data_IF_431321436562
#
_entry.id   IF_431321436562
#
_cell.length_a   1.000
_cell.length_b   1.000
_cell.length_c   1.000
_cell.angle_alpha   90.00
_cell.angle_beta   90.00
_cell.angle_gamma   90.00
#
_symmetry.space_group_name_H-M   'P 1'
#
loop_
_entity.id
_entity.type
_entity.pdbx_description
1 polymer ?
#
# COMPACT_ATOMS: atom_id res chain seq x y z
N UNK A 1 25.32 22.93 89.84
CA UNK A 1 26.43 22.66 89.19
C UNK A 1 26.66 21.46 88.41
N UNK A 2 25.59 20.92 87.90
CA UNK A 2 25.89 19.56 87.40
C UNK A 2 25.61 19.39 85.74
N UNK A 3 25.32 20.40 84.95
CA UNK A 3 25.71 20.28 83.38
C UNK A 3 27.33 20.60 82.41
N UNK A 4 28.00 20.96 83.54
CA UNK A 4 29.30 20.14 83.10
C UNK A 4 30.00 18.91 82.58
N UNK A 5 29.62 18.10 83.35
CA UNK A 5 30.18 16.41 83.37
C UNK A 5 29.79 15.49 82.41
N UNK A 6 28.18 16.23 81.87
CA UNK A 6 27.75 15.40 80.30
C UNK A 6 28.13 15.73 79.10
N UNK A 7 28.33 17.05 79.74
CA UNK A 7 29.63 17.32 77.92
C UNK A 7 31.14 17.16 77.54
N UNK A 8 31.38 16.81 79.00
CA UNK A 8 32.84 16.03 79.12
C UNK A 8 32.59 14.65 78.67
N UNK A 9 31.60 13.81 79.20
CA UNK A 9 31.51 12.95 79.26
C UNK A 9 31.07 12.24 77.35
N UNK A 10 30.60 12.99 77.20
CA UNK A 10 30.52 12.78 75.72
C UNK A 10 31.61 12.96 74.85
N UNK A 11 32.06 14.11 75.21
CA UNK A 11 33.51 14.29 74.52
C UNK A 11 34.71 13.32 74.84
N UNK A 12 34.22 12.66 75.82
CA UNK A 12 35.19 11.86 75.71
C UNK A 12 35.11 10.21 75.77
N UNK A 13 33.27 10.11 75.73
CA UNK A 13 33.05 8.81 74.91
C UNK A 13 33.84 8.96 73.37
N UNK A 14 33.27 10.44 72.60
CA UNK A 14 33.87 10.54 71.21
C UNK A 14 35.04 10.45 70.94
N UNK A 15 36.20 10.54 71.38
CA UNK A 15 37.94 10.19 71.35
C UNK A 15 37.71 9.18 72.03
N UNK A 16 37.36 8.28 72.91
CA UNK A 16 37.90 6.99 73.15
C UNK A 16 37.10 6.04 72.33
N UNK A 17 35.63 6.22 72.10
CA UNK A 17 35.10 5.05 71.42
C UNK A 17 35.44 5.15 69.19
N UNK A 18 34.92 6.62 69.15
CA UNK A 18 35.38 6.53 67.86
C UNK A 18 36.73 7.13 67.60
N UNK A 19 37.73 6.99 68.06
CA UNK A 19 39.44 7.59 67.96
C UNK A 19 39.61 8.88 67.33
N UNK A 20 38.32 9.83 67.51
CA UNK A 20 38.64 10.92 66.91
C UNK A 20 39.52 11.84 67.69
N UNK A 21 40.76 12.01 66.74
CA UNK A 21 41.46 12.82 67.55
C UNK A 21 40.71 15.06 68.10
N UNK A 22 41.60 15.05 69.37
CA UNK A 22 40.91 15.83 70.13
C UNK A 22 40.73 17.39 69.25
N UNK A 23 41.53 17.31 67.96
CA UNK A 23 41.56 18.25 67.43
C UNK A 23 40.62 18.48 66.55
N UNK A 24 40.33 17.18 66.01
CA UNK A 24 38.77 17.62 64.97
C UNK A 24 37.72 17.18 65.91
N UNK A 25 37.54 17.67 67.42
CA UNK A 25 36.01 17.42 68.10
C UNK A 25 35.76 19.03 67.77
N UNK A 26 34.17 19.09 67.77
CA UNK A 26 33.34 20.49 67.50
C UNK A 26 33.53 20.97 68.81
N UNK A 27 33.36 22.90 69.01
CA UNK A 27 33.38 23.32 69.71
C UNK A 27 32.68 23.26 70.88
N UNK A 28 33.25 23.85 72.55
CA UNK A 28 32.67 23.41 73.61
C UNK A 28 31.17 23.83 73.62
N UNK A 29 30.48 25.06 72.45
CA UNK A 29 29.21 25.42 72.49
C UNK A 29 28.19 24.74 71.79
N UNK A 30 29.12 23.45 70.84
CA UNK A 30 28.07 22.75 69.68
C UNK A 30 27.86 21.86 70.66
N UNK A 31 28.50 20.85 71.12
CA UNK A 31 28.48 19.79 72.49
C UNK A 31 27.19 20.79 73.12
N UNK A 32 27.54 21.39 73.64
CA UNK A 32 26.31 21.76 74.86
C UNK A 32 25.09 22.21 74.21
N UNK A 33 24.90 22.19 72.98
CA UNK A 33 23.36 22.66 72.02
C UNK A 33 23.06 20.93 71.95
N UNK A 34 24.18 20.23 71.70
CA UNK A 34 23.51 18.76 71.72
C UNK A 34 22.83 18.05 73.08
N UNK A 35 23.38 18.74 74.44
CA UNK A 35 23.36 18.19 75.48
C UNK A 35 22.09 19.04 75.84
N UNK A 36 21.60 19.96 75.64
CA UNK A 36 20.43 20.17 76.38
C UNK A 36 18.74 20.11 75.67
N UNK A 37 17.51 20.34 76.50
CA UNK A 37 16.57 19.88 75.82
C UNK A 37 15.96 18.25 76.25
N UNK A 38 15.49 17.46 74.97
CA UNK A 38 15.21 16.35 74.81
C UNK A 38 17.01 15.68 74.70
N UNK A 39 17.69 16.51 73.97
CA UNK A 39 19.31 15.51 73.51
C UNK A 39 19.58 15.00 75.23
N UNK A 40 19.47 15.46 76.24
CA UNK A 40 20.00 15.68 77.15
C UNK A 40 20.06 13.48 78.18
N UNK A 41 18.90 13.89 77.50
CA UNK A 41 18.47 12.09 78.43
C UNK A 41 18.57 10.94 77.46
N UNK A 42 19.18 11.22 76.32
CA UNK A 42 18.77 10.52 74.83
C UNK A 42 20.41 10.16 75.28
N UNK A 43 21.68 11.21 75.15
CA UNK A 43 22.97 11.16 75.25
C UNK A 43 23.40 10.38 76.76
N UNK A 44 22.37 10.76 77.78
CA UNK A 44 22.75 10.01 78.69
C UNK A 44 22.49 8.57 78.64
N UNK A 45 21.68 8.11 77.48
CA UNK A 45 21.08 6.99 78.26
C UNK A 45 22.23 6.48 76.67
N UNK A 46 22.64 7.03 75.67
CA UNK A 46 23.59 6.20 75.00
C UNK A 46 24.92 5.90 75.80
N UNK A 47 25.57 7.08 76.24
CA UNK A 47 26.52 7.02 76.70
C UNK A 47 26.36 6.11 78.40
N UNK A 48 24.86 5.70 78.65
CA UNK A 48 25.11 4.51 79.62
C UNK A 48 25.06 3.12 79.26
N UNK A 49 24.36 3.04 78.10
CA UNK A 49 24.16 1.67 77.40
C UNK A 49 24.67 1.47 76.83
N UNK A 50 25.62 1.97 75.51
CA UNK A 50 26.45 2.07 74.55
C UNK A 50 27.67 2.29 74.60
N UNK A 51 28.45 2.56 76.08
CA UNK A 51 29.70 3.00 76.12
C UNK A 51 30.35 1.57 76.45
N UNK A 52 29.75 0.50 76.64
CA UNK A 52 30.34 -0.88 76.53
C UNK A 52 31.09 -1.10 75.32
N UNK A 53 32.34 -1.38 75.23
CA UNK A 53 32.97 -1.64 74.23
C UNK A 53 32.24 -2.71 73.40
N UNK A 54 31.90 -3.56 74.17
CA UNK A 54 31.33 -5.24 73.85
C UNK A 54 29.59 -5.33 72.54
N UNK A 55 28.76 -3.86 73.40
CA UNK A 55 27.73 -3.65 72.71
C UNK A 55 27.96 -2.85 71.69
N UNK A 56 29.15 -2.37 70.91
CA UNK A 56 29.18 -1.38 69.74
C UNK A 56 29.91 -2.59 68.91
N UNK A 57 30.41 -3.39 69.44
CA UNK A 57 30.85 -4.31 68.13
C UNK A 57 30.00 -5.43 67.68
N UNK A 58 29.25 -5.98 68.91
CA UNK A 58 27.50 -6.22 68.17
C UNK A 58 27.30 -5.95 67.43
N UNK A 59 26.97 -4.64 67.58
CA UNK A 59 25.64 -3.36 66.68
C UNK A 59 26.68 -3.16 65.35
N UNK A 60 28.20 -3.06 65.15
CA UNK A 60 28.96 -3.20 63.87
C UNK A 60 28.92 -4.58 63.08
N UNK A 61 28.88 -5.45 63.75
CA UNK A 61 28.66 -7.05 63.08
C UNK A 61 27.97 -7.34 63.02
N UNK A 62 26.65 -7.09 63.59
CA UNK A 62 24.87 -6.72 63.13
C UNK A 62 24.80 -6.15 61.89
N UNK A 63 25.19 -4.94 61.83
CA UNK A 63 25.05 -4.04 60.83
C UNK A 63 25.71 -4.74 59.32
N UNK A 64 27.22 -5.22 59.50
CA UNK A 64 27.44 -5.94 58.33
C UNK A 64 26.62 -7.14 58.00
N UNK A 65 26.20 -7.80 58.61
CA UNK A 65 25.20 -8.99 58.31
C UNK A 65 24.69 -8.76 57.50
N UNK A 66 23.29 -7.51 58.19
CA UNK A 66 22.17 -7.26 57.22
C UNK A 66 22.81 -6.66 56.06
N UNK A 67 23.84 -6.39 56.04
CA UNK A 67 24.22 -5.51 54.53
C UNK A 67 24.74 -6.69 53.86
N UNK A 68 25.30 -7.88 54.03
CA UNK A 68 25.72 -9.29 53.14
C UNK A 68 24.36 -10.14 53.01
N UNK A 69 23.24 -10.18 53.93
CA UNK A 69 22.03 -10.86 53.73
C UNK A 69 21.30 -10.29 52.73
N UNK A 70 21.16 -9.10 52.79
CA UNK A 70 20.56 -8.49 51.48
C UNK A 70 21.02 -8.27 50.38
N UNK A 71 22.30 -8.25 49.99
CA UNK A 71 22.96 -8.57 49.32
C UNK A 71 23.08 -9.98 48.82
N UNK A 72 22.97 -10.69 49.43
CA UNK A 72 23.02 -12.34 49.09
C UNK A 72 21.61 -12.91 48.38
N UNK A 73 20.57 -12.21 49.31
CA UNK A 73 19.10 -12.60 48.78
C UNK A 73 18.93 -11.89 47.62
N UNK A 74 19.58 -10.46 47.36
CA UNK A 74 18.67 -10.37 46.03
C UNK A 74 19.36 -10.39 44.45
N UNK A 75 20.67 -11.19 44.49
CA UNK A 75 21.51 -11.85 44.00
C UNK A 75 20.63 -13.27 43.60
N UNK A 76 20.52 -13.79 44.54
CA UNK A 76 19.82 -15.18 44.09
C UNK A 76 18.39 -15.86 43.83
N UNK A 77 17.56 -14.23 44.55
CA UNK A 77 16.59 -14.43 43.71
C UNK A 77 16.17 -13.79 42.41
N UNK A 78 17.02 -12.47 42.02
CA UNK A 78 17.05 -12.35 40.74
C UNK A 78 17.03 -13.59 39.47
N UNK A 79 18.34 -14.27 39.90
CA UNK A 79 19.46 -14.49 38.62
C UNK A 79 18.46 -15.52 38.82
N UNK A 80 17.97 -16.52 39.81
CA UNK A 80 17.45 -18.14 39.88
C UNK A 80 16.16 -18.28 38.97
N UNK A 81 15.08 -17.44 39.57
CA UNK A 81 13.69 -16.94 39.17
C UNK A 81 13.79 -16.78 37.64
N UNK A 82 14.24 -15.47 37.00
CA UNK A 82 14.28 -15.12 35.68
C UNK A 82 15.38 -16.12 34.64
N UNK A 83 16.07 -16.40 35.17
CA UNK A 83 17.05 -17.50 34.23
C UNK A 83 16.23 -18.70 33.54
N UNK A 84 15.50 -19.02 35.22
CA UNK A 84 14.72 -20.04 35.04
C UNK A 84 13.26 -20.04 34.24
N UNK A 85 12.45 -19.14 33.89
CA UNK A 85 11.79 -18.79 33.31
C UNK A 85 12.29 -18.26 31.76
N UNK A 86 13.08 -17.45 31.55
CA UNK A 86 14.00 -17.32 29.92
C UNK A 86 14.36 -19.16 29.74
N UNK A 87 14.62 -19.88 30.39
CA UNK A 87 14.98 -21.15 29.86
C UNK A 87 13.61 -22.04 29.47
N UNK A 88 12.49 -21.82 30.06
CA UNK A 88 11.16 -22.14 29.94
C UNK A 88 10.51 -21.40 28.69
N UNK A 89 10.79 -20.41 28.44
CA UNK A 89 10.41 -19.50 27.26
C UNK A 89 11.20 -19.71 25.66
N UNK A 90 12.34 -20.35 26.24
CA UNK A 90 13.25 -20.62 25.15
C UNK A 90 12.73 -22.29 24.82
N UNK A 91 12.46 -22.95 25.59
CA UNK A 91 11.74 -24.34 25.18
C UNK A 91 10.53 -24.49 24.68
N UNK A 92 9.55 -23.29 25.08
CA UNK A 92 8.30 -23.41 24.22
C UNK A 92 8.38 -22.68 23.00
N UNK A 93 9.35 -22.13 22.49
CA UNK A 93 9.90 -21.32 21.33
C UNK A 93 10.07 -22.22 20.59
N UNK A 94 11.36 -22.82 20.90
CA UNK A 94 11.98 -24.03 20.30
C UNK A 94 10.70 -25.77 19.90
N UNK A 95 9.47 -25.23 20.53
CA UNK A 95 8.82 -26.55 20.48
C UNK A 95 7.47 -25.80 19.43
N UNK A 96 7.34 -24.37 19.62
CA UNK A 96 6.06 -23.87 18.98
C UNK A 96 6.95 -23.92 17.33
N UNK A 97 8.19 -23.94 17.01
CA UNK A 97 8.94 -24.09 15.75
C UNK A 97 8.82 -25.23 15.20
N UNK A 98 8.78 -26.34 15.96
CA UNK A 98 8.91 -27.46 15.22
C UNK A 98 7.53 -27.94 15.07
N UNK A 99 6.42 -27.43 15.76
CA UNK A 99 5.34 -27.77 15.41
C UNK A 99 4.80 -27.11 14.03
N UNK A 100 4.90 -25.50 14.01
CA UNK A 100 5.18 -24.88 12.71
C UNK A 100 5.94 -25.31 11.60
N UNK A 101 7.02 -25.88 11.70
CA UNK A 101 7.78 -26.26 10.61
C UNK A 101 6.90 -28.05 9.85
N UNK A 102 6.64 -28.65 11.06
CA UNK A 102 5.37 -29.65 11.00
C UNK A 102 4.42 -29.44 10.39
N UNK A 103 3.82 -28.35 10.41
CA UNK A 103 2.39 -27.88 10.19
C UNK A 103 2.64 -27.32 8.56
N UNK A 104 3.56 -26.48 7.88
CA UNK A 104 4.32 -26.25 6.81
C UNK A 104 4.57 -27.30 5.91
N UNK A 105 5.07 -28.37 6.66
CA UNK A 105 4.99 -29.45 5.83
C UNK A 105 4.26 -30.60 5.31
N UNK A 106 3.22 -30.63 6.50
CA UNK A 106 2.01 -31.25 6.25
C UNK A 106 0.98 -30.07 5.01
N UNK A 107 0.47 -28.75 5.22
CA UNK A 107 0.60 -27.66 4.01
C UNK A 107 1.40 -27.98 2.84
N UNK A 108 2.32 -28.08 2.57
CA UNK A 108 3.18 -28.66 1.25
C UNK A 108 2.69 -29.84 0.96
N UNK A 109 2.41 -30.71 1.25
CA UNK A 109 2.03 -32.08 0.94
C UNK A 109 0.65 -32.13 0.50
N UNK A 110 -0.45 -31.85 0.96
CA UNK A 110 -1.61 -30.90 0.84
C UNK A 110 -1.97 -30.61 -0.20
N UNK A 111 -1.04 -29.66 -0.59
CA UNK A 111 -1.08 -28.40 -1.59
C UNK A 111 -0.66 -29.13 -2.99
N UNK A 112 0.40 -29.94 -3.55
CA UNK A 112 1.26 -30.68 -3.92
C UNK A 112 -0.09 -31.84 -4.74
N UNK A 113 -0.80 -32.62 -3.61
CA UNK A 113 -1.65 -33.61 -3.64
C UNK A 113 -3.05 -32.73 -4.34
N UNK A 114 -3.20 -31.31 -4.20
CA UNK A 114 -4.44 -30.96 -4.56
C UNK A 114 -3.73 -30.55 -6.23
N UNK A 115 -2.68 -30.62 -6.36
CA UNK A 115 -1.76 -29.78 -7.21
C UNK A 115 -2.38 -30.98 -8.65
N UNK A 116 -1.98 -32.34 -8.70
CA UNK A 116 -1.77 -33.16 -9.02
C UNK A 116 -3.59 -33.65 -9.19
N UNK A 117 -4.60 -33.23 -8.20
CA UNK A 117 -6.26 -34.26 -8.15
C UNK A 117 -6.70 -32.92 -9.24
N UNK A 118 -5.91 -31.45 -9.22
CA UNK A 118 -6.69 -30.50 -9.89
C UNK A 118 -6.19 -30.75 -11.68
N UNK A 119 -4.68 -31.29 -12.02
CA UNK A 119 -4.19 -31.69 -12.99
C UNK A 119 -5.14 -32.84 -13.78
N UNK A 120 -5.36 -33.48 -12.91
CA UNK A 120 -5.89 -35.24 -13.19
C UNK A 120 -7.43 -34.75 -13.56
N UNK A 121 -8.45 -33.90 -12.81
CA UNK A 121 -9.57 -33.38 -12.90
C UNK A 121 -9.65 -32.63 -14.53
N UNK A 122 -8.80 -31.43 -14.69
CA UNK A 122 -8.46 -31.07 -16.12
C UNK A 122 -8.27 -32.14 -17.09
N UNK A 123 -7.69 -33.13 -17.08
CA UNK A 123 -7.28 -33.95 -17.85
C UNK A 123 -8.92 -34.35 -18.18
N UNK A 124 -9.23 -35.06 -17.37
CA UNK A 124 -10.93 -35.75 -17.70
C UNK A 124 -12.10 -34.79 -18.05
N UNK A 125 -12.03 -33.49 -17.54
CA UNK A 125 -12.93 -32.74 -18.44
C UNK A 125 -12.53 -32.44 -19.80
N UNK A 126 -11.20 -32.17 -19.88
CA UNK A 126 -10.85 -32.01 -21.21
C UNK A 126 -11.50 -33.02 -22.37
N UNK A 127 -11.16 -34.44 -21.99
CA UNK A 127 -11.64 -35.91 -22.49
C UNK A 127 -12.88 -35.91 -22.43
N UNK A 128 -14.04 -35.74 -21.74
CA UNK A 128 -15.48 -35.69 -21.27
C UNK A 128 -15.97 -34.17 -22.46
N UNK A 129 -15.18 -33.27 -22.62
CA UNK A 129 -16.07 -31.93 -23.91
C UNK A 129 -15.76 -32.96 -25.24
N UNK A 130 -14.13 -33.29 -25.64
CA UNK A 130 -14.22 -34.01 -26.70
C UNK A 130 -14.68 -34.90 -27.10
N UNK A 131 -15.32 -35.94 -26.21
CA UNK A 131 -16.08 -36.92 -26.22
C UNK A 131 -17.80 -36.29 -26.89
N UNK A 132 -18.04 -35.09 -26.09
CA UNK A 132 -19.45 -34.48 -26.48
C UNK A 132 -19.36 -34.09 -27.77
N UNK A 133 -18.28 -33.58 -27.83
CA UNK A 133 -17.96 -32.93 -29.67
C UNK A 133 -18.08 -34.21 -30.91
N UNK A 134 -17.28 -35.25 -30.43
CA UNK A 134 -17.29 -35.90 -30.85
C UNK A 134 -18.89 -36.52 -31.18
N UNK A 135 -19.87 -37.34 -30.46
CA UNK A 135 -20.73 -37.70 -30.57
C UNK A 135 -21.90 -36.60 -31.05
N UNK A 136 -22.10 -34.74 -30.74
CA UNK A 136 -22.52 -34.20 -31.23
C UNK A 136 -22.36 -33.78 -33.16
N UNK A 137 -21.13 -34.27 -33.38
CA UNK A 137 -20.71 -34.26 -34.94
C UNK A 137 -21.23 -35.59 -35.64
N UNK A 138 -20.85 -36.92 -34.68
CA UNK A 138 -22.22 -38.09 -35.08
C UNK A 138 -23.33 -38.06 -35.26
N UNK A 139 -24.07 -37.51 -34.35
CA UNK A 139 -25.12 -37.51 -34.77
C UNK A 139 -25.87 -36.60 -35.91
N UNK A 140 -25.27 -35.28 -35.91
CA UNK A 140 -25.55 -34.84 -37.10
C UNK A 140 -24.54 -35.19 -38.43
N UNK A 141 -23.97 -36.31 -38.64
CA UNK A 141 -23.87 -37.15 -39.24
C UNK A 141 -24.56 -38.64 -39.87
N UNK A 142 -25.09 -38.99 -39.05
CA UNK A 142 -26.40 -39.84 -39.11
C UNK A 142 -27.42 -38.73 -39.26
N UNK A 143 -28.14 -37.52 -39.03
CA UNK A 143 -28.93 -37.21 -39.65
C UNK A 143 -29.02 -36.77 -40.97
N UNK A 144 -27.95 -36.40 -41.16
CA UNK A 144 -27.66 -35.89 -42.68
C UNK A 144 -27.71 -37.13 -43.61
N UNK A 145 -27.38 -38.47 -43.11
CA UNK A 145 -27.48 -39.70 -43.92
C UNK A 145 -28.70 -40.12 -43.95
N UNK A 146 -29.26 -39.91 -43.08
CA UNK A 146 -30.64 -40.62 -42.65
C UNK A 146 -32.10 -39.76 -44.07
N UNK A 147 -31.58 -38.41 -43.61
CA UNK A 147 -32.40 -37.20 -45.03
C UNK A 147 -32.03 -37.42 -45.79
N UNK A 148 -30.08 -37.57 -46.47
CA UNK A 148 -30.29 -38.05 -47.55
C UNK A 148 -30.43 -39.45 -48.07
N UNK A 149 -31.09 -40.68 -46.90
CA UNK A 149 -30.99 -41.62 -48.08
C UNK A 149 -32.76 -41.84 -48.04
N UNK A 150 -33.48 -41.14 -47.52
CA UNK A 150 -35.13 -40.77 -47.52
C UNK A 150 -35.19 -39.76 -48.74
N UNK A 151 -34.31 -38.96 -49.16
CA UNK A 151 -34.54 -37.86 -50.45
C UNK A 151 -34.38 -38.97 -51.43
N UNK A 152 -32.87 -39.78 -51.42
CA UNK A 152 -32.78 -40.14 -52.78
C UNK A 152 -33.89 -41.69 -53.07
N UNK A 153 -34.32 -42.36 -51.38
CA UNK A 153 -35.87 -43.29 -51.82
C UNK A 153 -36.72 -42.16 -52.85
N UNK A 154 -37.34 -41.29 -52.73
CA UNK A 154 -38.82 -39.91 -52.76
C UNK A 154 -38.00 -40.13 -54.64
N UNK A 155 -36.90 -39.66 -54.31
CA UNK A 155 -36.52 -39.60 -56.27
C UNK A 155 -36.89 -40.86 -57.06
N UNK A 156 -36.05 -42.07 -56.06
CA UNK A 156 -36.50 -43.61 -57.21
C UNK A 156 -38.05 -43.75 -57.53
N UNK A 157 -38.66 -43.49 -56.04
CA UNK A 157 -40.27 -43.61 -56.48
C UNK A 157 -40.32 -42.87 -57.71
N UNK A 158 -40.43 -41.46 -57.43
CA UNK A 158 -41.14 -40.50 -58.30
C UNK A 158 -40.57 -41.06 -59.74
N UNK A 159 -39.28 -41.11 -59.81
CA UNK A 159 -38.80 -42.19 -61.59
C UNK A 159 -39.61 -43.09 -61.67
N UNK A 160 -39.81 -44.14 -60.60
CA UNK A 160 -40.86 -45.70 -61.35
C UNK A 160 -42.26 -45.10 -61.83
N UNK A 161 -42.57 -44.22 -60.82
CA UNK A 161 -43.95 -43.73 -61.20
C UNK A 161 -43.66 -42.90 -62.30
N UNK A 162 -43.01 -41.90 -62.96
CA UNK A 162 -43.16 -41.68 -64.22
C UNK A 162 -42.17 -42.63 -65.34
N UNK A 163 -41.93 -43.35 -65.00
CA UNK A 163 -41.91 -44.51 -66.16
C UNK A 163 -42.67 -45.40 -66.06
N UNK A 164 -43.58 -45.66 -65.34
CA UNK A 164 -44.61 -46.50 -65.33
C UNK A 164 -45.83 -45.78 -66.42
N UNK A 165 -46.19 -44.21 -66.11
CA UNK A 165 -46.53 -43.51 -67.06
C UNK A 165 -46.12 -43.40 -68.46
N UNK A 166 -44.67 -43.23 -68.78
CA UNK A 166 -44.32 -43.25 -69.83
C UNK A 166 -44.54 -44.63 -70.74
N UNK A 167 -44.28 -46.04 -70.07
CA UNK A 167 -44.44 -46.86 -70.33
C UNK A 167 -45.99 -47.57 -70.94
N UNK A 168 -46.97 -46.55 -70.35
CA UNK A 168 -48.37 -46.83 -70.70
C UNK A 168 -48.59 -45.89 -71.83
N UNK A 169 -48.37 -44.30 -71.85
CA UNK A 169 -48.32 -44.03 -73.01
C UNK A 169 -47.60 -44.58 -74.53
N UNK A 170 -46.62 -44.88 -74.14
CA UNK A 170 -46.41 -46.11 -75.37
C UNK A 170 -46.92 -46.81 -75.74
N UNK A 171 -47.52 -47.49 -75.16
CA UNK A 171 -48.21 -48.56 -75.35
C UNK A 171 -49.57 -48.36 -75.92
N UNK A 172 -50.13 -47.01 -75.64
CA UNK A 172 -51.45 -46.49 -76.32
C UNK A 172 -51.20 -45.93 -77.58
N UNK A 173 -50.16 -45.25 -77.34
CA UNK A 173 -49.79 -44.79 -78.81
C UNK A 173 -49.40 -45.99 -79.97
N UNK A 174 -48.72 -47.04 -79.97
CA UNK A 174 -48.40 -48.22 -80.39
C UNK A 174 -49.34 -49.16 -81.12
N UNK A 175 -50.43 -49.14 -79.80
CA UNK A 175 -52.23 -49.05 -80.62
C UNK A 175 -52.71 -48.20 -81.25
N UNK A 176 -52.72 -47.52 -80.85
CA UNK A 176 -53.38 -46.10 -81.68
C UNK A 176 -52.85 -46.22 -83.30
N UNK A 177 -51.47 -46.15 -83.22
CA UNK A 177 -50.68 -46.60 -84.47
C UNK A 177 -50.89 -47.63 -85.18
N UNK A 178 -51.16 -48.66 -84.78
CA UNK A 178 -51.68 -50.15 -85.36
C UNK A 178 -53.04 -50.28 -85.74
N UNK A 179 -54.00 -49.67 -85.29
CA UNK A 179 -55.27 -49.36 -85.67
C UNK A 179 -55.50 -48.26 -86.94
N UNK A 180 -54.47 -47.39 -86.94
CA UNK A 180 -54.24 -46.34 -88.15
C UNK A 180 -53.71 -47.06 -89.49
N UNK A 181 -52.86 -47.81 -88.95
CA UNK A 181 -52.06 -48.67 -89.91
C UNK A 181 -52.86 -49.68 -90.54
N UNK A 182 -53.66 -50.29 -90.22
CA UNK A 182 -54.94 -50.90 -90.07
C UNK A 182 -56.17 -50.63 -90.91
N UNK A 183 -56.34 -49.70 -90.33
CA UNK A 183 -57.34 -48.30 -91.51
C UNK A 183 -56.86 -48.27 -92.96
N UNK A 184 -55.88 -47.68 -92.95
CA UNK A 184 -55.10 -47.30 -94.04
C UNK A 184 -54.98 -47.93 -95.24
N UNK A 185 -54.22 -49.58 -94.08
CA UNK A 185 -54.61 -51.12 -95.41
C UNK A 185 -55.66 -51.30 -95.73
N UNK A 186 -56.85 -50.81 -95.28
CA UNK A 186 -58.77 -51.28 -95.41
C UNK A 186 -58.69 -50.01 -96.54
N UNK A 187 -58.66 -49.40 -96.39
CA UNK A 187 -58.76 -47.85 -96.82
C UNK A 187 -58.14 -48.25 -98.58
N UNK A 188 -56.78 -48.52 -98.29
CA UNK A 188 -56.26 -48.98 -99.79
C UNK A 188 -56.27 -50.02 -100.91
N UNK A 189 -56.97 -50.92 -99.75
CA UNK A 189 -57.35 -52.42 -100.49
C UNK A 189 -59.34 -52.40 -101.47
N UNK A 190 -59.94 -51.06 -100.78
CA UNK A 190 -60.61 -50.58 -101.49
C UNK A 190 -60.96 -50.05 -102.94
N UNK A 191 -59.67 -49.67 -103.01
CA UNK A 191 -59.57 -49.06 -104.11
C UNK A 191 -58.88 -49.13 -105.87
N UNK A 192 -59.35 -50.61 -106.13
CA UNK A 192 -58.76 -51.59 -106.69
C UNK A 192 -58.31 -51.23 -108.47
N UNK A 193 -58.68 -50.26 -108.17
CA UNK A 193 -58.75 -49.49 -110.21
C UNK A 193 -57.53 -48.27 -110.33
N UNK A 194 -56.59 -47.81 -109.35
CA UNK A 194 -55.36 -46.83 -110.00
C UNK A 194 -54.31 -47.15 -108.96
N UNK A 195 -53.59 -48.24 -109.16
CA UNK A 195 -53.09 -49.17 -108.18
C UNK A 195 -51.56 -48.28 -107.78
N UNK A 196 -50.91 -47.48 -109.06
CA UNK A 196 -49.71 -46.68 -109.13
C UNK A 196 -49.52 -45.49 -108.27
N UNK A 197 -50.63 -44.52 -108.17
CA UNK A 197 -50.77 -43.31 -107.13
C UNK A 197 -50.94 -43.21 -105.75
N UNK A 198 -51.70 -44.37 -105.31
CA UNK A 198 -51.41 -44.54 -103.87
C UNK A 198 -50.68 -45.32 -103.62
N UNK A 199 -49.59 -46.00 -104.13
CA UNK A 199 -48.29 -46.36 -103.94
C UNK A 199 -47.37 -45.19 -103.49
N UNK A 200 -47.33 -44.50 -104.06
CA UNK A 200 -46.30 -43.27 -104.04
C UNK A 200 -47.05 -42.21 -102.48
N UNK A 201 -48.11 -42.38 -102.70
CA UNK A 201 -48.75 -41.60 -101.60
C UNK A 201 -48.67 -42.09 -100.26
N UNK A 202 -48.81 -43.33 -99.99
CA UNK A 202 -48.18 -43.92 -98.78
C UNK A 202 -46.94 -43.99 -98.13
N UNK A 203 -45.75 -44.30 -99.81
CA UNK A 203 -44.69 -43.71 -99.30
C UNK A 203 -43.79 -42.19 -98.60
N UNK A 204 -44.70 -41.45 -99.64
CA UNK A 204 -44.59 -40.37 -99.27
C UNK A 204 -44.84 -40.18 -97.42
N UNK A 205 -45.83 -40.39 -97.29
CA UNK A 205 -47.23 -40.18 -95.75
C UNK A 205 -45.96 -41.11 -94.85
N UNK A 206 -45.01 -41.85 -95.16
CA UNK A 206 -44.34 -43.00 -94.18
C UNK A 206 -43.22 -42.32 -94.33
N UNK A 207 -42.60 -41.68 -94.84
CA UNK A 207 -41.19 -40.68 -95.18
C UNK A 207 -41.76 -39.61 -94.05
N UNK A 208 -42.74 -39.00 -94.20
CA UNK A 208 -42.93 -37.84 -93.23
C UNK A 208 -43.49 -38.23 -92.19
N UNK A 209 -44.17 -39.06 -91.55
CA UNK A 209 -44.07 -39.39 -90.34
C UNK A 209 -42.83 -40.03 -90.31
N UNK A 210 -41.98 -40.87 -90.10
CA UNK A 210 -40.37 -41.23 -89.84
C UNK A 210 -40.12 -40.03 -89.64
N UNK A 211 -40.11 -38.84 -90.77
CA UNK A 211 -39.03 -37.38 -90.25
C UNK A 211 -39.71 -36.47 -89.01
N UNK A 212 -41.55 -36.49 -89.09
CA UNK A 212 -41.55 -36.20 -87.79
C UNK A 212 -41.40 -36.76 -86.31
N UNK A 213 -41.25 -38.21 -86.57
CA UNK A 213 -41.15 -39.08 -85.31
C UNK A 213 -38.99 -38.97 -85.03
N UNK A 214 -38.20 -39.05 -86.10
CA UNK A 214 -37.06 -38.11 -85.72
C UNK A 214 -36.73 -37.08 -85.32
N UNK A 215 -37.52 -35.62 -85.93
CA UNK A 215 -37.58 -34.62 -84.95
C UNK A 215 -37.83 -34.30 -83.82
N UNK A 216 -39.30 -35.24 -83.50
CA UNK A 216 -39.76 -35.57 -81.97
C UNK A 216 -38.15 -36.21 -81.55
N UNK A 217 -37.76 -37.23 -81.62
CA UNK A 217 -36.93 -37.93 -80.85
C UNK A 217 -35.75 -36.50 -80.53
N UNK A 218 -35.28 -36.30 -81.73
CA UNK A 218 -33.99 -34.62 -81.29
C UNK A 218 -34.22 -34.13 -80.76
N UNK A 219 -35.59 -33.26 -80.38
CA UNK A 219 -36.46 -32.11 -80.19
C UNK A 219 -35.91 -32.66 -78.25
N UNK A 220 -36.37 -34.37 -77.95
CA UNK A 220 -36.17 -35.04 -76.53
C UNK A 220 -34.56 -34.45 -76.01
N UNK A 221 -34.22 -35.21 -77.00
CA UNK A 221 -32.65 -35.18 -77.02
C UNK A 221 -32.01 -33.73 -76.30
N UNK A 222 -32.31 -32.98 -77.05
CA UNK A 222 -32.32 -31.59 -77.05
C UNK A 222 -32.85 -30.79 -75.73
N UNK A 223 -33.85 -30.92 -75.37
CA UNK A 223 -34.41 -30.91 -74.21
C UNK A 223 -33.96 -31.36 -72.78
N UNK A 224 -33.73 -32.46 -73.08
CA UNK A 224 -32.57 -33.47 -72.32
C UNK A 224 -31.37 -33.13 -71.74
N UNK A 225 -30.54 -32.62 -72.94
CA UNK A 225 -29.03 -31.47 -72.99
C UNK A 225 -29.49 -30.25 -71.71
N UNK A 226 -30.40 -29.83 -72.52
CA UNK A 226 -30.68 -28.04 -72.02
C UNK A 226 -30.82 -28.39 -70.34
N UNK A 227 -31.34 -29.42 -70.32
CA UNK A 227 -31.77 -29.52 -68.73
C UNK A 227 -30.71 -29.93 -68.03
N UNK A 228 -30.10 -30.85 -68.12
CA UNK A 228 -28.17 -30.87 -67.83
C UNK A 228 -27.40 -30.26 -67.57
N UNK A 229 -27.30 -29.42 -69.06
CA UNK A 229 -26.64 -28.24 -68.75
C UNK A 229 -26.91 -27.14 -67.41
N UNK A 230 -28.69 -27.05 -67.29
CA UNK A 230 -29.10 -26.17 -66.35
C UNK A 230 -28.75 -26.71 -65.12
N UNK A 231 -28.49 -28.01 -64.68
CA UNK A 231 -28.21 -29.07 -63.61
C UNK A 231 -26.38 -28.10 -63.77
N UNK A 232 -25.91 -29.13 -64.72
CA UNK A 232 -24.46 -28.44 -64.66
C UNK A 232 -23.80 -26.79 -63.63
N UNK A 233 -24.72 -26.08 -64.57
CA UNK A 233 -24.31 -24.68 -64.16
C UNK A 233 -24.87 -24.25 -62.35
N UNK A 234 -26.28 -24.53 -62.20
CA UNK A 234 -26.32 -24.84 -60.50
C UNK A 234 -25.40 -25.17 -59.51
N UNK A 235 -25.07 -26.78 -60.16
CA UNK A 235 -23.89 -27.25 -59.64
C UNK A 235 -22.17 -26.47 -59.15
N UNK A 236 -22.19 -25.95 -60.52
CA UNK A 236 -20.64 -25.02 -60.63
C UNK A 236 -20.96 -23.71 -59.92
N UNK A 237 -22.37 -23.10 -59.68
CA UNK A 237 -22.26 -22.18 -58.43
C UNK A 237 -22.65 -22.62 -57.10
N UNK A 238 -23.02 -24.02 -56.79
CA UNK A 238 -22.90 -24.00 -55.44
C UNK A 238 -20.66 -24.18 -55.35
N UNK A 239 -20.37 -25.09 -56.46
CA UNK A 239 -18.78 -24.93 -56.00
C UNK A 239 -18.21 -23.97 -55.66
N UNK A 240 -18.77 -22.62 -56.47
CA UNK A 240 -18.01 -21.26 -56.38
C UNK A 240 -18.31 -20.80 -55.23
N UNK A 241 -19.68 -20.36 -54.59
CA UNK A 241 -20.08 -20.43 -53.13
C UNK A 241 -19.45 -21.24 -52.17
N UNK A 242 -19.17 -22.37 -52.22
CA UNK A 242 -18.38 -23.17 -51.44
C UNK A 242 -16.60 -22.82 -51.49
N UNK A 243 -16.19 -22.39 -52.07
CA UNK A 243 -14.71 -22.01 -52.49
C UNK A 243 -14.28 -20.75 -52.10
N UNK A 244 -15.87 -19.66 -51.94
CA UNK A 244 -15.63 -18.30 -51.52
C UNK A 244 -15.79 -18.63 -49.74
N UNK A 245 -16.39 -19.10 -49.34
CA UNK A 245 -16.62 -19.94 -47.78
C UNK A 245 -15.40 -20.19 -47.54
N UNK A 246 -14.48 -21.38 -48.43
CA UNK A 246 -13.70 -21.44 -48.41
C UNK A 246 -12.38 -20.63 -47.56
N UNK A 247 -12.40 -19.90 -48.80
CA UNK A 247 -11.63 -18.35 -49.01
C UNK A 247 -11.70 -17.80 -47.15
N UNK A 248 -12.73 -17.37 -46.83
CA UNK A 248 -13.25 -16.18 -45.73
C UNK A 248 -12.87 -17.21 -45.05
N UNK A 249 -12.72 -18.17 -44.85
CA UNK A 249 -11.94 -19.41 -43.44
C UNK A 249 -10.80 -19.20 -43.60
N UNK A 250 -9.79 -19.30 -44.06
CA UNK A 250 -8.57 -18.98 -44.94
C UNK A 250 -8.18 -17.45 -44.47
N UNK A 251 -9.00 -16.30 -45.18
CA UNK A 251 -8.68 -15.46 -44.33
C UNK A 251 -9.07 -15.09 -43.08
N UNK A 252 -9.84 -15.66 -42.31
CA UNK A 252 -10.02 -15.53 -40.69
C UNK A 252 -9.03 -16.37 -39.89
N UNK A 253 -8.56 -17.33 -40.35
CA UNK A 253 -7.64 -18.01 -40.01
C UNK A 253 -6.60 -16.80 -39.87
N UNK A 254 -6.19 -16.66 -40.64
CA UNK A 254 -4.58 -15.63 -41.06
C UNK A 254 -5.14 -14.40 -40.17
N UNK A 255 -6.61 -13.61 -40.12
CA UNK A 255 -6.84 -12.62 -38.97
C UNK A 255 -6.32 -12.49 -37.56
N UNK A 256 -6.85 -14.27 -37.11
CA UNK A 256 -6.39 -14.88 -35.78
C UNK A 256 -5.16 -14.94 -35.43
N UNK A 257 -4.46 -15.75 -36.23
CA UNK A 257 -2.86 -15.43 -36.14
C UNK A 257 -2.43 -14.39 -35.97
N UNK A 258 -2.57 -13.27 -36.60
CA UNK A 258 -2.52 -12.13 -36.57
C UNK A 258 -2.65 -11.41 -35.17
N UNK A 259 -4.03 -11.52 -34.94
CA UNK A 259 -4.14 -11.05 -33.70
C UNK A 259 -4.18 -11.87 -32.44
N UNK A 260 -3.54 -12.98 -32.62
CA UNK A 260 -3.25 -13.91 -31.35
C UNK A 260 -1.40 -13.23 -31.17
N UNK A 261 -0.62 -12.94 -32.27
CA UNK A 261 0.50 -12.19 -32.30
C UNK A 261 0.76 -10.77 -31.30
N UNK A 262 -0.09 -9.78 -31.52
CA UNK A 262 -0.48 -8.81 -31.07
C UNK A 262 -0.72 -9.14 -29.56
N UNK A 263 -1.55 -10.20 -29.29
CA UNK A 263 -2.41 -10.42 -27.44
C UNK A 263 -1.06 -10.99 -26.99
N UNK A 264 0.28 -11.98 -27.70
CA UNK A 264 1.33 -11.96 -26.86
C UNK A 264 2.47 -10.81 -26.89
N UNK A 265 2.40 -9.98 -27.81
CA UNK A 265 3.47 -8.83 -27.44
C UNK A 265 2.79 -8.11 -26.87
N UNK A 266 1.73 -7.75 -26.54
CA UNK A 266 1.11 -6.95 -25.40
C UNK A 266 1.03 -7.42 -23.96
N UNK A 267 0.86 -9.20 -24.18
CA UNK A 267 1.12 -10.01 -22.51
C UNK A 267 2.74 -9.51 -22.59
N UNK A 268 3.87 -9.91 -23.24
CA UNK A 268 4.98 -9.55 -23.18
C UNK A 268 5.83 -7.87 -22.66
N UNK A 269 4.99 -7.15 -23.38
CA UNK A 269 5.28 -5.97 -22.79
C UNK A 269 4.45 -5.32 -21.54
N UNK A 270 3.36 -6.00 -21.09
CA UNK A 270 2.85 -5.93 -19.59
C UNK A 270 4.25 -6.40 -18.68
N UNK A 271 4.53 -7.80 -19.39
CA UNK A 271 5.04 -8.52 -18.38
C UNK A 271 6.71 -7.15 -17.76
N UNK A 272 6.94 -7.08 -19.09
CA UNK A 272 8.26 -6.14 -19.17
C UNK A 272 7.94 -4.82 -18.20
N UNK A 273 6.80 -4.51 -18.28
CA UNK A 273 6.71 -2.71 -17.43
C UNK A 273 6.43 -3.51 -16.13
N UNK A 274 5.61 -4.10 -16.14
CA UNK A 274 5.56 -5.32 -14.42
C UNK A 274 6.88 -5.17 -13.59
N UNK A 275 7.85 -5.81 -14.61
CA UNK A 275 9.15 -6.09 -13.36
C UNK A 275 9.89 -4.94 -13.96
N UNK A 276 9.94 -3.94 -14.48
CA UNK A 276 10.32 -2.42 -14.37
C UNK A 276 9.49 -1.86 -12.90
N UNK A 277 8.49 -1.82 -12.78
CA UNK A 277 7.84 -1.55 -12.03
C UNK A 277 8.38 -1.72 -10.67
N UNK A 278 8.76 -3.49 -10.32
CA UNK A 278 8.78 -4.06 -9.24
C UNK A 278 10.06 -3.50 -8.60
N UNK A 279 11.25 -3.46 -9.99
CA UNK A 279 12.56 -2.77 -9.69
C UNK A 279 12.26 -1.54 -8.95
N UNK A 280 11.86 -0.70 -9.73
CA UNK A 280 11.79 1.04 -9.16
C UNK A 280 11.13 0.73 -7.98
N UNK A 281 10.10 0.30 -7.88
CA UNK A 281 9.62 0.38 -6.47
C UNK A 281 10.65 -0.09 -5.25
N UNK A 282 11.27 -1.15 -5.34
CA UNK A 282 12.51 -1.63 -4.53
C UNK A 282 13.47 -0.55 -4.27
N UNK A 283 14.07 -0.18 -5.85
CA UNK A 283 14.60 1.08 -5.66
C UNK A 283 14.20 2.35 -4.70
N UNK A 284 13.19 2.75 -4.59
CA UNK A 284 12.51 3.82 -3.89
C UNK A 284 12.92 3.30 -2.24
N UNK A 285 12.05 1.94 -2.03
CA UNK A 285 12.32 1.49 -0.98
C UNK A 285 13.82 1.54 -0.13
N UNK A 286 15.00 1.15 -0.82
CA UNK A 286 16.13 1.02 -0.31
C UNK A 286 16.36 2.86 -0.13
N UNK A 287 16.03 3.36 -1.10
CA UNK A 287 16.08 5.01 -1.29
C UNK A 287 15.77 5.65 0.27
N UNK A 288 14.73 5.35 0.31
CA UNK A 288 13.76 5.89 1.58
C UNK A 288 13.97 5.40 2.99
N UNK A 289 14.09 3.64 3.22
CA UNK A 289 15.30 2.99 4.46
C UNK A 289 16.34 3.34 4.52
N UNK A 290 17.37 3.45 3.55
CA UNK A 290 18.73 3.88 3.57
C UNK A 290 19.14 5.44 3.65
N UNK A 291 18.60 6.45 3.24
CA UNK A 291 18.72 7.36 3.14
C UNK A 291 17.45 8.21 3.45
N UNK A 292 16.36 8.29 4.10
CA UNK A 292 15.63 9.27 4.41
C UNK A 292 15.25 8.81 5.62
N UNK A 293 14.89 7.48 6.02
CA UNK A 293 14.99 7.52 7.57
C UNK A 293 15.90 7.90 8.46
N UNK A 294 16.87 7.44 7.70
CA UNK A 294 18.06 8.14 9.13
C UNK A 294 18.10 9.49 8.89
N UNK A 295 17.60 10.22 8.30
CA UNK A 295 17.74 11.63 8.39
C UNK A 295 16.47 12.28 8.93
N UNK A 296 15.42 11.81 8.76
CA UNK A 296 14.51 11.84 9.64
C UNK A 296 14.98 12.07 11.49
N UNK A 297 15.56 10.45 11.29
CA UNK A 297 16.03 10.41 12.53
C UNK A 297 16.98 11.18 13.38
N UNK A 298 17.60 11.34 13.20
CA UNK A 298 18.47 12.66 13.02
C UNK A 298 18.16 14.12 13.66
N UNK A 299 17.09 14.42 12.13
CA UNK A 299 16.25 15.92 12.85
C UNK A 299 15.61 15.06 14.15
N UNK A 300 14.62 14.48 14.23
CA UNK A 300 13.55 14.23 15.52
C UNK A 300 14.62 14.25 16.50
N UNK A 301 15.72 13.73 16.79
CA UNK A 301 16.31 13.40 18.06
C UNK A 301 16.95 14.84 18.31
N UNK A 302 17.53 15.69 17.45
CA UNK A 302 17.78 17.21 17.22
C UNK A 302 17.00 18.42 17.74
N UNK A 303 15.38 17.80 16.85
CA UNK A 303 14.57 19.07 17.79
C UNK A 303 14.27 18.37 18.96
N UNK A 304 13.71 16.73 19.51
CA UNK A 304 13.57 16.47 20.48
C UNK A 304 14.61 16.64 22.02
N UNK A 305 16.07 17.02 21.69
CA UNK A 305 17.13 17.60 22.38
C UNK A 305 16.84 19.36 22.57
N UNK A 306 16.85 19.85 21.74
CA UNK A 306 16.45 21.05 21.41
C UNK A 306 15.55 21.30 22.62
N UNK A 307 14.26 20.99 21.98
CA UNK A 307 12.62 20.53 22.80
C UNK A 307 13.27 20.52 24.65
N UNK A 308 13.90 19.45 24.62
CA UNK A 308 14.30 19.54 26.52
C UNK A 308 15.15 20.09 26.85
N UNK A 309 16.05 20.98 26.21
CA UNK A 309 17.10 21.93 26.50
C UNK A 309 16.05 23.07 27.21
N UNK A 310 15.43 23.57 26.22
CA UNK A 310 14.31 24.97 26.28
C UNK A 310 13.44 24.75 27.33
N UNK A 311 12.95 23.23 27.24
CA UNK A 311 12.07 23.13 28.71
C UNK A 311 12.70 22.95 29.87
N UNK A 312 14.18 22.39 30.05
CA UNK A 312 14.95 22.98 30.88
C UNK A 312 15.09 24.06 31.86
N UNK A 313 15.76 25.30 30.35
CA UNK A 313 16.11 26.73 30.75
C UNK A 313 14.53 27.18 31.02
N UNK A 314 14.05 26.96 30.39
CA UNK A 314 12.25 27.34 31.18
C UNK A 314 11.90 26.90 32.51
N UNK A 315 12.06 25.85 33.37
CA UNK A 315 11.58 25.72 34.36
C UNK A 315 12.68 26.12 35.43
N UNK A 316 14.34 26.53 34.48
CA UNK A 316 15.50 27.44 35.69
C UNK A 316 14.68 28.80 35.73
N UNK A 317 14.50 29.07 34.60
CA UNK A 317 13.80 30.64 34.60
C UNK A 317 12.59 30.96 35.70
N UNK A 318 11.65 29.99 35.84
CA UNK A 318 10.78 29.38 36.30
C UNK A 318 10.62 29.37 37.71
N UNK A 319 12.19 29.37 38.15
CA UNK A 319 12.49 29.41 39.66
C UNK A 319 13.35 30.47 39.87
N UNK A 320 13.68 31.43 38.83
CA UNK A 320 13.97 32.91 39.42
C UNK A 320 12.99 33.91 39.56
N UNK A 321 12.95 34.30 40.83
CA UNK A 321 11.93 35.26 40.88
C UNK A 321 12.22 36.61 40.33
N UNK A 322 10.98 37.20 39.87
CA UNK A 322 10.42 38.63 38.77
C UNK A 322 11.66 39.07 39.60
N UNK A 323 11.88 39.71 40.92
CA UNK A 323 12.65 40.60 41.80
C UNK A 323 13.68 40.49 41.83
N UNK A 324 14.25 39.59 40.97
CA UNK A 324 15.73 39.09 41.06
C UNK A 324 16.18 39.78 39.65
N UNK A 325 15.51 39.76 38.50
CA UNK A 325 15.45 40.03 37.36
C UNK A 325 15.06 41.72 37.53
N UNK A 326 14.69 42.59 37.75
CA UNK A 326 14.15 43.75 38.09
C UNK A 326 15.41 44.38 38.21
N UNK A 327 16.42 44.77 37.68
CA UNK A 327 17.77 45.10 38.07
C UNK A 327 17.93 46.98 37.21
N UNK A 328 18.56 47.66 37.85
CA UNK A 328 18.91 49.14 37.33
C UNK A 328 19.95 49.55 37.69
N UNK A 329 20.39 50.06 36.34
CA UNK A 329 21.57 50.37 36.03
C UNK A 329 21.98 51.84 36.84
N UNK A 330 22.64 51.52 37.77
CA UNK A 330 23.17 52.40 38.69
C UNK A 330 24.61 53.23 38.09
N UNK A 331 24.72 54.82 38.27
CA UNK A 331 26.27 55.04 37.44
C UNK A 331 26.53 54.43 35.69
N UNK A 332 25.71 54.14 35.37
CA UNK A 332 25.98 53.68 33.81
C UNK A 332 26.88 52.40 33.80
N UNK A 333 27.66 51.73 34.90
CA UNK A 333 28.13 50.89 34.80
C UNK A 333 27.59 49.37 35.94
N UNK A 334 27.03 49.18 36.84
CA UNK A 334 26.56 48.13 37.50
C UNK A 334 25.16 48.04 37.46
N UNK A 335 24.55 47.05 37.11
CA UNK A 335 23.13 46.51 37.78
C UNK A 335 22.89 45.91 38.67
N UNK A 336 22.40 46.17 39.79
CA UNK A 336 22.01 46.42 41.07
C UNK A 336 20.61 45.95 41.25
N UNK A 337 19.71 45.16 41.57
CA UNK A 337 18.45 44.24 41.91
C UNK A 337 17.63 45.26 42.22
N UNK A 338 17.08 45.74 41.92
CA UNK A 338 15.63 46.77 42.41
C UNK A 338 15.24 46.65 43.16
N UNK A 339 14.87 45.09 43.99
CA UNK A 339 14.87 45.19 45.51
C UNK A 339 16.09 45.33 46.25
N UNK A 340 17.30 45.65 46.11
CA UNK A 340 18.09 45.97 47.14
C UNK A 340 18.16 47.54 47.08
N UNK A 341 17.69 48.39 46.29
CA UNK A 341 17.52 49.51 46.00
C UNK A 341 15.99 50.42 47.00
N UNK A 342 15.36 48.92 47.46
CA UNK A 342 13.88 49.11 48.32
C UNK A 342 14.34 50.08 49.72
N UNK A 343 14.00 51.53 49.52
CA UNK A 343 13.91 52.17 50.99
C UNK A 343 13.40 51.43 52.08
N UNK A 344 12.91 50.35 51.90
CA UNK A 344 12.19 49.53 53.19
C UNK A 344 13.63 49.00 53.54
N UNK A 345 14.60 48.25 53.18
CA UNK A 345 15.83 47.47 53.60
C UNK A 345 16.67 48.64 54.32
N UNK A 346 16.49 49.89 54.53
CA UNK A 346 17.47 50.54 55.15
C UNK A 346 16.54 50.65 56.42
N UNK A 347 17.49 49.55 57.71
CA UNK A 347 17.36 49.42 58.68
C UNK A 347 18.54 50.34 59.60
N UNK A 348 18.77 51.52 59.38
CA UNK A 348 19.19 52.66 59.89
C UNK A 348 18.90 53.14 60.83
N UNK A 349 18.83 53.36 62.23
CA UNK A 349 18.55 54.17 63.12
C UNK A 349 18.27 55.70 63.04
N UNK A 350 19.10 56.31 62.13
CA UNK A 350 18.69 57.62 61.56
C UNK A 350 17.91 57.48 60.63
N UNK A 351 17.69 56.47 59.86
CA UNK A 351 16.52 56.69 58.88
C UNK A 351 15.09 57.03 59.48
N UNK A 352 15.04 55.22 60.67
CA UNK A 352 14.24 55.63 61.19
C UNK A 352 13.64 56.55 62.14
N UNK A 353 14.22 57.30 62.40
CA UNK A 353 14.44 58.32 63.10
C UNK A 353 13.98 59.75 62.58
N UNK A 354 14.22 59.74 61.11
CA UNK A 354 14.37 60.81 60.12
C UNK A 354 12.71 60.59 59.69
N UNK A 355 12.32 59.31 59.30
CA UNK A 355 10.94 58.54 59.44
C UNK A 355 9.95 59.03 60.34
N UNK A 356 10.27 59.59 61.86
CA UNK A 356 9.41 59.21 62.78
C UNK A 356 9.29 60.79 62.62
N UNK A 357 9.99 61.70 62.49
CA UNK A 357 9.88 63.26 63.00
C UNK A 357 9.51 64.02 61.42
N UNK A 358 9.67 63.40 60.42
CA UNK A 358 9.03 63.55 59.60
C UNK A 358 7.17 62.90 59.22
N UNK A 359 6.78 62.65 60.22
CA UNK A 359 5.22 61.75 60.27
C UNK A 359 4.93 61.13 58.63
N UNK A 360 5.78 60.53 58.23
CA UNK A 360 5.65 59.99 56.83
C UNK A 360 4.82 58.60 56.79
N UNK A 361 3.82 58.33 56.44
CA UNK A 361 2.44 57.44 56.66
C UNK A 361 3.64 56.12 55.67
N UNK A 362 4.70 55.32 56.55
CA UNK A 362 5.01 53.84 55.96
C UNK A 362 4.12 53.25 54.76
N UNK A 363 2.86 53.12 55.23
CA UNK A 363 2.13 52.48 54.64
C UNK A 363 1.60 53.23 53.00
N UNK A 364 1.77 54.10 53.06
CA UNK A 364 1.44 54.82 51.50
C UNK A 364 2.85 54.46 50.30
N UNK A 365 3.66 53.86 50.40
CA UNK A 365 4.45 53.20 49.54
C UNK A 365 4.46 52.50 48.22
N UNK A 366 3.48 51.85 48.76
CA UNK A 366 2.92 50.32 47.36
C UNK A 366 1.70 51.13 46.05
N UNK A 367 2.11 52.43 46.02
CA UNK A 367 1.54 53.26 45.18
C UNK A 367 2.28 53.79 44.36
N UNK A 368 2.27 53.80 42.83
CA UNK A 368 3.07 53.85 41.85
C UNK A 368 3.13 55.47 41.48
N UNK A 369 1.74 56.58 41.98
CA UNK A 369 1.71 57.42 42.33
C UNK A 369 2.39 59.20 42.78
N UNK A 370 3.03 58.14 43.93
CA UNK A 370 3.71 59.20 44.83
C UNK A 370 5.38 59.47 44.62
N UNK A 371 5.69 58.46 43.49
CA UNK A 371 7.26 58.54 43.10
C UNK A 371 7.14 59.79 42.55
N UNK A 372 6.21 60.26 41.63
CA UNK A 372 6.71 61.56 40.59
C UNK A 372 6.65 62.97 42.16
N UNK A 373 6.16 62.96 42.95
CA UNK A 373 6.65 63.85 43.89
C UNK A 373 8.29 63.76 44.26
N UNK A 374 8.57 62.67 44.22
CA UNK A 374 10.15 62.54 45.25
C UNK A 374 10.60 62.78 44.04
N UNK A 375 10.53 62.69 42.45
CA UNK A 375 11.49 62.74 41.76
C UNK A 375 11.55 63.97 41.37
N UNK A 376 10.58 65.00 41.29
CA UNK A 376 10.43 66.38 41.05
C UNK A 376 11.67 67.10 41.95
N UNK A 377 11.36 67.07 43.11
CA UNK A 377 12.84 67.03 44.41
C UNK A 377 14.02 66.32 44.22
N UNK A 378 14.28 65.81 44.11
CA UNK A 378 15.96 65.13 43.65
C UNK A 378 16.12 65.83 42.05
N UNK A 379 15.23 66.06 41.21
CA UNK A 379 15.51 66.58 40.32
C UNK A 379 16.17 68.19 39.86
N UNK A 380 14.99 68.76 41.30
CA UNK A 380 15.31 69.90 41.32
C UNK A 380 16.99 70.58 42.08
N UNK A 381 17.07 69.41 43.03
CA UNK A 381 18.77 69.44 43.11
C UNK A 381 19.90 69.08 42.99
N UNK A 382 19.72 67.77 41.93
CA UNK A 382 20.96 67.81 41.02
C UNK A 382 20.99 68.50 39.89
N UNK A 383 20.01 69.36 39.44
CA UNK A 383 19.79 70.42 38.14
C UNK A 383 20.62 71.99 38.61
N UNK A 384 20.98 71.76 39.43
CA UNK A 384 21.85 73.28 40.39
C UNK A 384 22.88 73.35 40.62
N UNK A 385 23.89 71.88 40.61
CA UNK A 385 25.10 71.30 40.61
C UNK A 385 26.32 71.22 39.45
N UNK A 386 25.88 71.72 38.33
CA UNK A 386 27.14 71.54 37.01
C UNK A 386 26.33 72.20 35.71
N UNK A 387 26.86 73.28 35.58
CA UNK A 387 26.56 74.11 34.05
C UNK A 387 28.09 74.26 33.32
N UNK A 388 27.98 73.13 32.32
CA UNK A 388 28.90 73.36 30.86
C UNK A 388 30.10 73.54 30.90
N UNK A 389 30.92 73.66 29.75
CA UNK A 389 30.54 73.09 28.27
C UNK A 389 31.69 71.46 27.93
N UNK A 390 31.35 71.75 26.57
CA UNK A 390 31.78 71.26 25.43
C UNK A 390 33.00 69.46 24.82
N UNK A 391 32.39 68.94 24.19
CA UNK A 391 33.45 68.44 23.01
C UNK A 391 33.19 67.02 22.65
N UNK A 392 32.53 66.78 21.22
CA UNK A 392 32.59 65.89 19.95
C UNK A 392 33.27 64.68 20.39
N UNK A 393 32.03 63.88 19.68
CA UNK A 393 32.71 63.36 18.19
C UNK A 393 31.74 62.41 17.50
N UNK A 394 31.41 62.66 16.75
CA UNK A 394 30.59 61.44 15.05
C UNK A 394 30.34 59.98 15.50
N UNK A 395 29.61 59.28 14.91
CA UNK A 395 29.08 58.82 13.68
C UNK A 395 28.96 57.66 13.19
N UNK A 396 28.98 56.84 12.79
CA UNK A 396 28.04 56.45 11.49
C UNK A 396 27.16 55.55 11.58
N UNK A 397 25.67 55.36 10.93
CA UNK A 397 25.02 54.76 10.30
C UNK A 397 24.94 55.28 8.37
N UNK A 398 25.26 54.49 7.81
CA UNK A 398 25.09 54.61 6.65
C UNK A 398 25.01 53.28 5.56
N UNK A 399 24.52 52.80 5.11
CA UNK A 399 24.41 51.99 3.84
C UNK A 399 25.11 50.55 3.52
N UNK A 400 24.30 49.63 3.21
CA UNK A 400 24.29 49.09 1.66
C UNK A 400 23.38 48.35 1.38
N UNK A 401 22.25 48.88 0.25
CA UNK A 401 21.75 47.60 -0.35
C UNK A 401 22.48 48.08 -1.84
N UNK A 402 22.61 47.07 -2.21
CA UNK A 402 22.59 46.45 -3.82
C UNK A 402 23.78 45.88 -4.19
N UNK A 403 23.34 44.25 -5.18
CA UNK A 403 23.55 44.39 -6.38
C UNK A 403 23.10 42.57 -6.60
N UNK A 404 22.16 42.48 -8.05
CA UNK A 404 21.54 41.31 -9.08
C UNK A 404 23.11 41.51 -9.31
N UNK A 405 23.15 40.36 -10.32
CA UNK A 405 22.67 40.10 -11.73
C UNK A 405 23.01 38.88 -12.01
N UNK A 406 21.83 39.15 -13.19
CA UNK A 406 21.44 37.35 -13.37
C UNK A 406 22.47 36.64 -14.86
N UNK A 407 21.72 35.95 -15.02
CA UNK A 407 21.97 35.28 -16.42
C UNK A 407 22.79 33.77 -16.35
N UNK A 408 22.36 32.27 -16.78
CA UNK A 408 21.79 31.87 -17.90
C UNK A 408 21.75 30.38 -17.71
N UNK A 409 20.83 29.81 -17.82
CA UNK A 409 19.96 29.31 -19.47
C UNK A 409 20.31 27.92 -19.69
N UNK A 410 19.01 27.36 -20.26
CA UNK A 410 18.80 26.31 -21.06
C UNK A 410 18.52 24.78 -20.18
N UNK A 411 17.77 24.15 -20.48
CA UNK A 411 17.33 23.17 -21.34
C UNK A 411 16.01 22.94 -21.79
N UNK A 412 16.19 22.34 -23.45
CA UNK A 412 15.33 22.17 -24.26
C UNK A 412 13.88 21.42 -23.87
N UNK A 413 13.08 21.21 -24.04
CA UNK A 413 11.64 20.29 -24.35
C UNK A 413 10.91 20.91 -25.71
N UNK A 414 10.46 20.39 -27.05
CA UNK A 414 10.02 19.90 -28.29
C UNK A 414 9.83 18.49 -28.41
N UNK A 415 8.27 18.72 -28.56
CA UNK A 415 7.55 17.96 -29.04
C UNK A 415 6.50 17.20 -28.56
N UNK A 416 5.17 16.69 -29.35
CA UNK A 416 4.69 15.61 -29.34
C UNK A 416 3.39 15.59 -28.52
N UNK A 417 2.07 15.92 -28.03
CA UNK A 417 1.19 15.90 -29.43
C UNK A 417 -0.08 14.76 -28.81
N UNK A 418 -0.94 14.92 -29.60
CA UNK A 418 -2.44 14.29 -29.49
C UNK A 418 -2.77 14.10 -28.10
N UNK A 419 -4.50 14.93 -27.96
CA UNK A 419 -5.26 14.00 -26.74
C UNK A 419 -6.45 14.28 -27.79
N UNK A 420 -7.49 13.72 -28.03
CA UNK A 420 -8.64 13.66 -29.43
C UNK A 420 -9.81 13.81 -28.46
N UNK A 421 -10.78 14.71 -28.50
CA UNK A 421 -11.85 14.94 -28.38
C UNK A 421 -12.70 13.71 -28.36
N UNK A 422 -13.19 12.92 -28.08
CA UNK A 422 -14.40 12.08 -28.42
C UNK A 422 -15.73 12.70 -27.75
N UNK A 423 -16.48 13.06 -29.14
CA UNK A 423 -18.08 13.99 -28.73
C UNK A 423 -18.48 12.32 -28.36
N UNK A 424 -19.59 12.30 -27.53
CA UNK A 424 -20.77 11.56 -27.42
C UNK A 424 -21.60 12.13 -28.40
N UNK A 425 -21.93 11.10 -29.67
CA UNK A 425 -23.65 11.16 -30.01
C UNK A 425 -23.39 10.38 -31.46
#
# INVERSE_FOLDING_TARGET
MADKNLVWELKRWATEEFNLPPDRLANDSYFKTLCIGTGKSIWKYVIHHVFQQRNVRIIRGNLQWYKVFQDKELKQAEGQSEAAKQRELQKKIEQLRSEISHLDSQISGTEEQLATQEQSVNRTWAQVEDSRRRELLLQAFRQRCSLGRTGAWEEVKQSLVELAKTRSRVQQLQHQLQACKKKAEQEVSGIADESHNNTVALSALEVELQCVMQAAARNQIRDRCHQLDQHARSRQDVLRNLHSQWQSILDFRQQVVLRQEHIRGLIKGNSTAKTELIRLHRELQEFVLGKLVPQFEVVTTAASSQRNSISKEARQLGTISLLALDCRTVDGMQRIPASWLSIHRLQSPTFSSLCQNLAFPLYRLCCPKSWKRIRSFWRLWYTESEASPNVATKAFLTGSMSKLPSLTGGISQSSMSYLMSVKED
#
